data_IF_774530648357
#
_entry.id   IF_774530648357
#
_cell.length_a   1.000
_cell.length_b   1.000
_cell.length_c   1.000
_cell.angle_alpha   90.00
_cell.angle_beta   90.00
_cell.angle_gamma   90.00
#
_symmetry.space_group_name_H-M   'P 1'
#
loop_
_entity.id
_entity.type
_entity.pdbx_description
1 polymer ?
#
# COMPACT_ATOMS: atom_id res chain seq x y z
N UNK A 1 -8.11 4.91 15.10
CA UNK A 1 -8.40 3.40 15.78
C UNK A 1 -9.20 2.76 15.90
N UNK A 2 -10.30 3.27 15.29
CA UNK A 2 -11.63 2.28 14.93
C UNK A 2 -11.95 2.44 13.55
N UNK A 3 -10.87 2.97 12.79
CA UNK A 3 -10.89 1.92 11.11
C UNK A 3 -9.86 0.97 11.32
N UNK A 4 -8.75 1.05 11.91
CA UNK A 4 -7.83 -0.20 11.88
C UNK A 4 -8.65 -1.44 12.71
N UNK A 5 -9.40 -1.21 13.87
CA UNK A 5 -10.31 -2.23 14.33
C UNK A 5 -11.25 -2.76 13.59
N UNK A 6 -11.70 -2.21 13.06
CA UNK A 6 -12.63 -2.51 11.99
C UNK A 6 -12.10 -3.24 10.46
N UNK A 7 -11.15 -2.48 9.97
CA UNK A 7 -10.41 -3.83 9.42
C UNK A 7 -9.55 -4.76 9.13
N UNK A 8 -9.14 -5.27 10.61
CA UNK A 8 -8.68 -6.47 11.67
C UNK A 8 -9.77 -7.13 12.00
N UNK A 9 -10.96 -6.61 11.95
CA UNK A 9 -12.33 -7.78 12.51
C UNK A 9 -13.01 -8.10 11.00
N UNK A 10 -12.64 -7.64 10.37
CA UNK A 10 -13.21 -8.19 8.64
C UNK A 10 -14.07 -7.22 8.18
N UNK A 11 -13.80 -6.49 8.46
CA UNK A 11 -15.14 -4.99 7.80
C UNK A 11 -13.95 -4.21 6.89
N UNK A 12 -14.53 -4.32 5.29
CA UNK A 12 -13.97 -3.49 4.49
C UNK A 12 -14.32 -2.12 4.45
N UNK A 13 -12.91 -1.73 4.61
CA UNK A 13 -12.96 -0.07 5.18
C UNK A 13 -12.39 0.66 3.90
N UNK A 14 -12.74 1.40 3.34
CA UNK A 14 -12.22 2.51 2.50
C UNK A 14 -11.69 4.18 2.91
N UNK A 15 -11.09 4.62 2.85
CA UNK A 15 -10.68 5.85 3.26
C UNK A 15 -9.61 6.56 2.16
N UNK A 16 -9.43 8.08 2.60
CA UNK A 16 -8.85 9.15 1.93
C UNK A 16 -7.73 9.63 2.93
N UNK A 17 -6.54 10.00 2.05
CA UNK A 17 -5.30 10.67 3.04
C UNK A 17 -4.70 11.61 1.94
N UNK A 18 -3.97 12.35 2.55
CA UNK A 18 -4.13 13.50 1.71
C UNK A 18 -2.26 13.19 1.77
N UNK A 19 -1.93 13.20 1.04
CA UNK A 19 0.32 12.62 0.52
C UNK A 19 0.35 12.72 -0.78
N UNK A 20 1.82 12.91 -0.66
CA UNK A 20 2.11 12.82 -2.39
C UNK A 20 2.57 11.69 -2.77
N UNK A 21 2.60 10.51 -2.19
CA UNK A 21 3.09 9.11 -2.93
C UNK A 21 1.93 7.79 -2.10
N UNK A 22 2.55 7.17 -2.21
CA UNK A 22 1.80 5.66 -1.43
C UNK A 22 2.07 5.63 -0.29
N UNK A 23 3.99 5.74 -0.40
CA UNK A 23 4.98 5.59 0.96
C UNK A 23 4.42 6.38 1.76
N UNK A 24 4.07 7.85 1.68
CA UNK A 24 3.48 8.77 2.65
C UNK A 24 2.20 8.45 3.08
N UNK A 25 1.47 8.07 2.10
CA UNK A 25 0.08 7.57 2.52
C UNK A 25 0.33 6.81 3.80
N UNK A 26 0.66 5.53 3.85
CA UNK A 26 1.19 4.58 4.67
C UNK A 26 1.85 5.12 5.78
N UNK A 27 2.86 5.82 5.44
CA UNK A 27 3.74 6.26 6.64
C UNK A 27 2.73 7.16 7.82
N UNK A 28 1.89 7.88 6.56
CA UNK A 28 1.29 8.79 7.37
C UNK A 28 -0.18 8.52 8.54
N UNK A 29 -0.51 7.60 7.92
CA UNK A 29 -1.39 6.12 8.53
C UNK A 29 -1.09 5.68 9.58
N UNK A 30 0.37 5.08 9.49
CA UNK A 30 1.53 4.00 10.51
C UNK A 30 1.34 5.61 12.14
N UNK A 31 1.68 6.74 11.52
CA UNK A 31 2.08 7.59 12.18
C UNK A 31 0.61 8.15 13.34
N UNK A 32 -0.36 8.67 12.52
CA UNK A 32 -1.90 8.93 13.03
C UNK A 32 -2.11 7.53 14.47
N UNK A 33 -1.77 6.16 13.49
CA UNK A 33 -2.21 5.17 14.58
C UNK A 33 -1.52 4.76 15.83
N UNK A 34 -0.04 5.51 15.62
CA UNK A 34 0.75 5.87 16.40
C UNK A 34 0.09 6.14 17.66
N UNK A 35 -0.26 7.37 17.33
CA UNK A 35 -0.96 8.38 18.67
C UNK A 35 -1.70 7.85 19.09
N UNK A 36 -2.51 7.06 18.67
CA UNK A 36 -3.71 6.22 18.78
C UNK A 36 -3.71 4.78 20.01
N UNK A 37 -2.36 3.98 19.24
CA UNK A 37 -2.71 2.75 19.95
C UNK A 37 -0.97 1.83 20.02
N UNK A 38 -0.47 3.51 20.08
CA UNK A 38 1.38 3.22 20.32
C UNK A 38 2.23 2.36 19.47
N UNK A 39 2.79 1.57 20.27
CA UNK A 39 3.85 0.09 19.49
C UNK A 39 2.89 -0.78 18.64
N UNK A 40 1.06 -0.61 18.75
CA UNK A 40 0.94 -1.37 18.15
C UNK A 40 0.29 -2.13 16.53
N UNK A 41 0.59 -0.44 16.64
CA UNK A 41 -0.05 0.55 15.20
C UNK A 41 0.66 -0.15 14.42
N UNK A 42 1.56 -0.51 14.08
CA UNK A 42 2.34 -0.91 13.04
C UNK A 42 2.08 -2.74 12.48
N UNK A 43 1.69 -3.73 13.59
CA UNK A 43 0.86 -4.87 13.48
C UNK A 43 -0.52 -4.44 13.49
N UNK A 44 -1.27 -3.62 13.58
CA UNK A 44 -2.87 -3.55 13.14
C UNK A 44 -2.90 -2.97 11.43
N UNK A 45 -2.03 -1.85 11.35
CA UNK A 45 -2.22 -1.48 9.88
C UNK A 45 -1.60 -2.65 8.99
N UNK A 46 -0.33 -3.68 9.22
CA UNK A 46 0.18 -4.53 8.54
C UNK A 46 -1.28 -5.73 8.23
N UNK A 47 -2.00 -5.90 9.46
CA UNK A 47 -2.95 -6.93 9.43
C UNK A 47 -4.01 -6.77 8.34
N UNK A 48 -4.35 -5.08 8.83
CA UNK A 48 -5.67 -4.41 8.03
C UNK A 48 -5.41 -4.27 6.80
N UNK A 49 -4.65 -3.66 6.15
CA UNK A 49 -3.82 -2.97 5.28
C UNK A 49 -4.56 -4.22 3.70
N UNK A 50 -5.36 -3.38 2.97
CA UNK A 50 -5.50 -4.76 2.18
C UNK A 50 -4.61 -4.03 0.23
N UNK A 51 -4.93 -2.72 -0.11
CA UNK A 51 -4.74 -1.97 -0.75
C UNK A 51 -4.34 -0.54 -0.31
N UNK A 52 -3.35 -0.20 -1.23
CA UNK A 52 -3.25 1.79 -0.96
C UNK A 52 -2.85 2.23 -2.37
N UNK A 53 -3.60 3.36 -3.33
CA UNK A 53 -3.09 3.31 -4.03
C UNK A 53 -3.05 5.31 -4.16
N UNK A 54 -2.02 5.24 -5.08
CA UNK A 54 -2.05 7.32 -4.98
C UNK A 54 -1.98 7.38 -6.49
N UNK A 55 -3.01 8.34 -7.08
CA UNK A 55 -3.42 9.34 -7.98
C UNK A 55 -2.83 10.37 -8.70
N UNK A 56 -1.45 10.30 -9.49
CA UNK A 56 -0.97 11.55 -10.19
C UNK A 56 -1.49 12.03 -11.73
N UNK A 57 -2.40 13.22 -12.19
CA UNK A 57 -2.91 13.85 -13.39
C UNK A 57 -1.03 14.34 -13.46
N UNK A 58 -1.06 13.39 -14.69
CA UNK A 58 -0.03 13.77 -15.56
C UNK A 58 -0.89 14.32 -16.98
N UNK A 59 0.86 14.90 -17.93
CA UNK A 59 -0.32 15.65 -19.16
C UNK A 59 -0.50 14.03 -19.94
N UNK A 60 -0.12 13.12 -20.03
CA UNK A 60 -1.06 12.24 -20.42
C UNK A 60 -2.19 11.40 -20.24
N UNK A 61 -2.48 11.80 -18.72
CA UNK A 61 -3.45 11.47 -18.25
C UNK A 61 -2.93 11.06 -16.76
N UNK A 62 -4.61 10.20 -16.10
CA UNK A 62 -4.03 9.85 -14.64
C UNK A 62 -2.95 8.61 -14.66
N UNK A 63 -2.41 8.97 -13.87
CA UNK A 63 -1.41 8.32 -13.47
C UNK A 63 -1.26 7.19 -11.92
N UNK A 64 -1.62 5.88 -12.00
CA UNK A 64 -1.77 4.97 -10.97
C UNK A 64 -0.61 4.18 -9.93
N UNK A 65 -0.15 4.70 -8.90
CA UNK A 65 0.50 3.89 -8.47
C UNK A 65 -0.03 3.13 -7.32
N UNK A 66 0.18 1.88 -7.12
CA UNK A 66 -0.39 1.17 -5.83
C UNK A 66 0.30 0.03 -5.56
N UNK A 67 0.11 -0.24 -3.87
CA UNK A 67 0.42 -1.73 -3.74
C UNK A 67 -0.98 -2.37 -3.05
N UNK A 68 -0.79 -3.98 -3.18
CA UNK A 68 -1.59 -4.69 -2.78
C UNK A 68 -1.02 -5.46 -1.66
N UNK A 69 -1.65 -5.95 -0.97
CA UNK A 69 -0.75 -6.96 0.35
C UNK A 69 -1.36 -8.05 0.17
N UNK A 70 -0.33 -9.08 0.27
CA UNK A 70 -0.86 -10.81 0.08
C UNK A 70 -1.18 -11.23 0.94
N UNK A 71 -2.23 -12.36 0.97
CA UNK A 71 -2.42 -13.61 1.90
C UNK A 71 -1.49 -14.91 1.90
N UNK A 72 -0.46 -14.90 1.82
CA UNK A 72 0.48 -16.07 1.59
C UNK A 72 0.83 -16.38 3.02
N UNK A 73 1.55 -17.72 2.65
CA UNK A 73 2.02 -18.46 4.01
C UNK A 73 3.64 -18.50 4.02
N UNK A 74 4.19 -17.25 3.44
CA UNK A 74 5.57 -17.46 3.24
C UNK A 74 5.77 -15.61 3.50
N UNK A 75 4.44 -14.84 3.85
CA UNK A 75 5.07 -13.70 4.23
C UNK A 75 5.07 -12.55 3.27
N UNK A 76 4.31 -11.59 3.48
CA UNK A 76 3.79 -10.73 2.40
C UNK A 76 4.84 -9.42 2.49
N UNK A 77 5.78 -9.08 1.72
CA UNK A 77 7.17 -8.28 1.84
C UNK A 77 6.48 -6.47 2.63
N UNK A 78 5.45 -6.36 1.98
CA UNK A 78 4.36 -4.99 2.09
C UNK A 78 4.18 -5.31 3.63
N UNK A 79 3.79 -6.05 3.76
CA UNK A 79 3.52 -6.59 4.95
C UNK A 79 4.44 -6.42 6.37
N UNK A 80 5.23 -7.29 5.75
CA UNK A 80 6.56 -7.41 6.85
C UNK A 80 7.11 -5.41 7.05
N UNK A 81 7.62 -4.96 6.26
CA UNK A 81 7.72 -3.91 6.11
C UNK A 81 6.96 -2.49 7.11
N UNK A 82 6.05 -3.03 7.31
CA UNK A 82 4.93 -1.71 7.81
C UNK A 82 4.63 -2.25 8.85
N UNK A 83 5.00 -3.33 9.54
CA UNK A 83 5.69 -4.22 10.40
C UNK A 83 6.62 -3.79 11.54
N UNK A 84 7.81 -3.87 10.62
CA UNK A 84 8.92 -3.28 11.18
C UNK A 84 9.30 -1.85 10.90
N UNK A 85 8.36 -0.86 10.80
CA UNK A 85 8.32 0.53 11.15
C UNK A 85 9.63 0.87 9.39
N UNK A 86 9.54 0.10 8.36
CA UNK A 86 10.68 0.29 7.42
C UNK A 86 10.09 0.56 6.08
N UNK A 87 8.66 1.16 5.83
CA UNK A 87 7.98 1.90 4.70
C UNK A 87 8.40 2.60 4.01
N UNK A 88 9.64 3.34 4.26
CA UNK A 88 10.54 3.84 3.06
C UNK A 88 11.18 2.71 2.03
N UNK A 89 11.25 1.82 2.24
CA UNK A 89 11.85 0.71 1.64
C UNK A 89 10.67 0.32 0.54
N UNK A 90 9.63 0.16 0.85
CA UNK A 90 8.46 -0.05 -0.20
C UNK A 90 8.22 0.27 -1.58
N UNK A 91 9.33 0.91 -1.89
CA UNK A 91 9.06 1.29 -3.71
C UNK A 91 9.41 0.56 -4.60
N UNK A 92 10.35 -0.21 -4.07
CA UNK A 92 10.80 -1.31 -4.72
C UNK A 92 10.02 -2.61 -5.32
N UNK A 93 9.35 -2.49 -3.94
CA UNK A 93 7.94 -3.77 -4.15
C UNK A 93 6.71 -3.10 -4.93
N UNK A 94 6.32 -2.13 -4.61
CA UNK A 94 5.43 -1.49 -5.65
C UNK A 94 5.63 -1.01 -6.74
N UNK A 95 6.94 -1.39 -7.18
CA UNK A 95 7.67 -1.01 -8.20
C UNK A 95 7.06 -2.98 -9.54
N UNK A 96 7.83 -3.18 -8.83
CA UNK A 96 7.74 -5.30 -8.72
C UNK A 96 6.50 -5.78 -9.14
N UNK A 97 5.40 -5.30 -8.46
CA UNK A 97 4.19 -5.81 -8.25
C UNK A 97 3.21 -4.73 -9.80
N UNK A 98 3.96 -3.75 -9.54
CA UNK A 98 3.29 -3.11 -10.90
C UNK A 98 3.68 -3.53 -12.34
N UNK A 99 4.83 -3.76 -12.29
CA UNK A 99 5.79 -4.75 -13.39
C UNK A 99 5.04 -6.09 -13.41
N UNK A 100 4.50 -6.44 -12.53
CA UNK A 100 4.56 -8.04 -12.63
C UNK A 100 2.64 -7.66 -13.09
N UNK A 101 2.02 -7.03 -13.26
CA UNK A 101 0.61 -7.03 -13.12
C UNK A 101 0.23 -5.77 -14.20
N UNK A 102 1.14 -5.40 -14.47
CA UNK A 102 0.93 -5.28 -16.42
C UNK A 102 1.18 -6.06 -17.08
N UNK A 103 2.43 -7.12 -16.87
CA UNK A 103 2.78 -8.22 -17.94
C UNK A 103 1.76 -8.78 -18.22
N UNK A 104 0.70 -9.19 -16.72
CA UNK A 104 0.17 -9.77 -16.74
C UNK A 104 -0.84 -9.36 -17.82
N UNK A 105 -0.95 -8.28 -17.45
CA UNK A 105 -2.14 -7.46 -18.60
C UNK A 105 -1.88 -7.38 -20.22
N UNK A 106 -0.76 -7.76 -20.70
CA UNK A 106 -0.11 -7.72 -21.60
C UNK A 106 0.23 -6.47 -21.95
N UNK A 107 0.66 -5.49 -20.88
CA UNK A 107 1.81 -4.06 -21.21
C UNK A 107 2.94 -4.60 -21.23
N UNK A 108 3.49 -3.39 -21.44
CA UNK A 108 5.14 -3.49 -21.16
C UNK A 108 5.25 -2.72 -20.12
N UNK A 109 6.12 -3.41 -19.00
CA UNK A 109 6.18 -2.80 -18.14
C UNK A 109 6.80 -1.53 -17.58
N UNK A 110 7.92 -1.63 -18.66
CA UNK A 110 8.57 -0.16 -19.21
C UNK A 110 7.94 1.09 -19.66
N UNK A 111 7.22 0.82 -20.51
CA UNK A 111 6.44 1.51 -21.22
C UNK A 111 4.78 1.73 -20.91
N UNK A 112 4.50 0.62 -20.55
CA UNK A 112 3.01 0.67 -19.97
C UNK A 112 2.17 0.80 -21.20
N UNK A 113 2.45 0.70 -22.39
CA UNK A 113 2.15 -0.09 -24.18
C UNK A 113 1.41 -1.36 -23.68
N UNK A 114 0.57 -1.51 -24.64
CA UNK A 114 0.45 -3.03 -24.77
C UNK A 114 1.52 -3.72 -25.78
N UNK A 115 1.53 -4.85 -25.06
CA UNK A 115 2.95 -5.34 -25.79
C UNK A 115 2.20 -6.12 -27.44
#
# INVERSE_FOLDING_TARGET
>A
EQILRAATTGHLVLTTIHAGSVEESIMGLLHLADQCVGGAAGYMLAQGLTAAWHQTLTSSGPYLRYAFTEENNNGDPIRALIRENKVGMINSYIDKQIARMDTQRGLDPVTGKRI
#
